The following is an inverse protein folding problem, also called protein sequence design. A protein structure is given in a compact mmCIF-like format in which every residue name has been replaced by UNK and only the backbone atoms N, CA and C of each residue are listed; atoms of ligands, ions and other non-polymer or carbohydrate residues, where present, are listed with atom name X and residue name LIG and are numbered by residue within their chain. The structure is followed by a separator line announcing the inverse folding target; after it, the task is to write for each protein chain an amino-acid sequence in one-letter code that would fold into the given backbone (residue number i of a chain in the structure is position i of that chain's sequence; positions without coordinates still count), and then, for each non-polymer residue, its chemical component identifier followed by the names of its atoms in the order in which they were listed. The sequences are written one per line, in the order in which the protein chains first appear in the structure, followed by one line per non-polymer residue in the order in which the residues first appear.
data_IF_551475700905
#
_entry.id   IF_551475700905
#
_cell.length_a   1.000
_cell.length_b   1.000
_cell.length_c   1.000
_cell.angle_alpha   90.00
_cell.angle_beta   90.00
_cell.angle_gamma   90.00
#
_symmetry.space_group_name_H-M   'P 1'
#
loop_
_entity.id
_entity.type
_entity.pdbx_description
1 polymer ?
#
# COMPACT_ATOMS: atom_id res chain seq x y z
N UNK A 1 55.43 22.01 32.11
CA UNK A 1 54.52 22.60 31.57
C UNK A 1 53.55 22.73 30.87
N UNK A 2 54.17 22.68 29.63
CA UNK A 2 53.58 22.57 27.32
C UNK A 2 53.01 21.30 27.53
N UNK A 3 52.91 20.15 28.18
CA UNK A 3 52.39 18.90 27.81
C UNK A 3 50.44 18.61 28.58
N UNK A 4 50.65 19.72 29.56
CA UNK A 4 49.45 19.60 30.32
C UNK A 4 48.35 20.56 29.64
N UNK A 5 48.93 21.72 28.94
CA UNK A 5 48.58 22.92 27.92
C UNK A 5 47.95 22.01 26.67
N UNK A 6 48.32 21.77 26.34
CA UNK A 6 48.18 20.72 24.80
C UNK A 6 47.06 19.66 24.87
N UNK A 7 47.05 18.83 26.16
CA UNK A 7 45.98 18.13 26.50
C UNK A 7 45.10 18.45 26.88
N UNK A 8 45.14 19.33 27.29
CA UNK A 8 43.63 20.46 27.65
C UNK A 8 43.02 21.09 26.66
N UNK A 9 43.80 21.64 25.62
CA UNK A 9 43.51 21.80 24.31
C UNK A 9 42.66 21.19 23.46
N UNK A 10 43.75 19.60 23.43
CA UNK A 10 42.62 18.48 22.65
C UNK A 10 41.46 17.90 23.66
N UNK A 11 41.23 18.22 24.56
CA UNK A 11 40.14 17.83 25.32
C UNK A 11 39.37 18.75 25.46
N UNK A 12 39.28 19.89 25.10
CA UNK A 12 38.44 21.39 24.64
C UNK A 12 37.88 21.45 23.37
N UNK A 13 38.97 20.70 22.50
CA UNK A 13 38.38 20.20 21.31
C UNK A 13 37.48 19.36 20.99
N UNK A 14 37.87 17.87 21.58
CA UNK A 14 36.89 16.97 21.52
C UNK A 14 35.55 17.06 22.24
N UNK A 15 35.61 18.27 23.03
CA UNK A 15 34.38 18.12 23.87
C UNK A 15 33.46 19.13 22.65
N UNK A 16 34.15 19.84 22.44
CA UNK A 16 33.51 21.17 21.00
C UNK A 16 33.15 20.27 19.99
N UNK A 17 33.75 19.42 19.38
CA UNK A 17 33.58 18.71 18.42
C UNK A 17 32.56 17.37 18.82
N UNK A 18 32.22 17.09 20.08
CA UNK A 18 31.54 16.45 20.49
C UNK A 18 30.06 16.93 20.59
N UNK A 19 30.29 17.89 21.02
CA UNK A 19 29.15 18.73 21.52
C UNK A 19 28.72 19.43 20.30
N UNK A 20 29.10 19.98 18.86
CA UNK A 20 28.40 20.38 17.60
C UNK A 20 28.14 19.00 17.01
N UNK A 21 28.45 17.40 17.15
CA UNK A 21 28.05 16.01 16.36
C UNK A 21 26.87 15.74 16.97
N UNK A 22 26.34 16.31 18.22
CA UNK A 22 24.85 16.03 18.97
C UNK A 22 23.88 16.43 17.92
N UNK A 23 24.29 17.48 17.57
CA UNK A 23 23.10 18.60 17.51
C UNK A 23 22.57 18.58 16.07
N UNK A 24 23.00 17.42 15.43
CA UNK A 24 23.07 17.08 13.97
C UNK A 24 22.61 15.81 13.57
N UNK A 25 21.71 14.83 14.18
CA UNK A 25 21.36 13.60 13.51
C UNK A 25 20.42 13.61 13.27
N UNK A 26 19.31 14.82 13.09
CA UNK A 26 18.12 14.87 12.43
C UNK A 26 18.27 14.97 10.94
N UNK A 27 19.42 15.46 10.11
CA UNK A 27 19.23 16.50 8.71
C UNK A 27 20.13 15.67 7.77
N UNK A 28 20.48 14.56 7.74
CA UNK A 28 21.02 14.05 6.57
C UNK A 28 20.65 13.38 6.04
N UNK A 29 18.94 13.05 5.79
CA UNK A 29 18.32 12.23 4.37
C UNK A 29 17.58 13.17 3.41
N UNK A 30 17.81 14.31 4.13
CA UNK A 30 16.76 15.27 2.75
C UNK A 30 17.53 15.85 1.80
N UNK A 31 18.75 15.17 1.24
CA UNK A 31 19.64 15.73 0.24
C UNK A 31 19.45 14.89 -1.05
N UNK A 32 18.63 13.99 -1.40
CA UNK A 32 18.00 12.92 -2.57
C UNK A 32 17.26 13.13 -2.70
N UNK A 33 15.85 14.50 -2.58
CA UNK A 33 14.94 14.32 -2.45
C UNK A 33 14.84 16.07 -2.78
N UNK A 34 15.50 16.95 -3.36
CA UNK A 34 15.11 18.47 -3.66
C UNK A 34 14.73 18.50 -4.63
N UNK A 35 13.32 18.64 -4.49
CA UNK A 35 12.44 19.24 -6.34
C UNK A 35 13.11 20.82 -6.46
N UNK A 36 13.23 21.08 -7.49
CA UNK A 36 13.35 22.15 -8.30
C UNK A 36 13.01 23.30 -7.83
N UNK A 37 13.31 24.55 -7.30
CA UNK A 37 12.70 25.77 -7.11
C UNK A 37 11.62 26.09 -8.22
N UNK A 38 12.03 25.99 -9.41
CA UNK A 38 10.59 25.93 -10.43
C UNK A 38 9.20 25.22 -9.98
N UNK A 39 9.67 24.08 -9.91
CA UNK A 39 8.48 22.90 -9.41
C UNK A 39 7.98 23.33 -8.42
N UNK A 40 8.61 23.52 -7.48
CA UNK A 40 7.58 24.15 -6.07
C UNK A 40 6.79 25.01 -5.78
N UNK A 41 7.43 26.07 -6.69
CA UNK A 41 6.92 27.64 -7.00
C UNK A 41 5.41 27.02 -7.53
N UNK A 42 5.54 26.75 -8.58
CA UNK A 42 4.07 26.21 -9.45
C UNK A 42 3.47 25.33 -8.41
N UNK A 43 3.60 24.00 -7.72
CA UNK A 43 3.04 23.56 -6.96
C UNK A 43 2.17 24.18 -5.42
N UNK A 44 3.08 25.03 -5.28
CA UNK A 44 2.50 25.68 -3.73
C UNK A 44 1.47 26.91 -4.64
N UNK A 45 1.84 27.14 -5.75
CA UNK A 45 0.42 28.28 -6.52
C UNK A 45 -0.73 27.34 -7.40
N UNK A 46 -0.47 26.18 -7.09
CA UNK A 46 -1.39 25.74 -7.85
C UNK A 46 -2.59 24.95 -6.29
N UNK A 47 -2.17 24.79 -5.66
CA UNK A 47 -2.61 24.79 -4.22
C UNK A 47 -3.12 25.95 -3.62
N UNK A 48 -2.76 27.63 -4.34
CA UNK A 48 -3.19 28.97 -3.35
C UNK A 48 -2.25 29.15 -2.43
N UNK A 49 -1.15 28.10 -2.10
CA UNK A 49 -0.33 28.53 -0.68
C UNK A 49 1.14 29.63 -0.86
N UNK A 50 1.26 30.49 -0.05
CA UNK A 50 2.48 31.44 -0.06
C UNK A 50 3.99 30.98 -0.73
N UNK A 51 4.33 31.36 -1.26
CA UNK A 51 5.87 30.33 -1.85
C UNK A 51 7.21 30.60 -1.36
N UNK A 52 6.93 31.93 -0.53
CA UNK A 52 7.73 31.73 0.50
C UNK A 52 7.25 32.49 1.96
N UNK A 53 7.31 32.00 3.30
CA UNK A 53 6.90 32.90 4.35
C UNK A 53 8.44 33.81 4.81
N UNK A 54 7.91 34.67 6.00
CA UNK A 54 9.20 35.67 6.29
C UNK A 54 9.93 34.90 7.02
N UNK A 55 11.23 34.49 6.98
CA UNK A 55 12.38 33.86 7.54
C UNK A 55 12.39 32.23 7.57
N UNK A 56 11.25 31.87 6.46
CA UNK A 56 11.55 30.69 5.40
C UNK A 56 12.79 30.57 4.64
N UNK A 57 13.57 29.62 4.83
CA UNK A 57 14.77 29.54 3.25
C UNK A 57 14.06 28.32 2.37
N UNK A 58 14.30 28.09 1.13
CA UNK A 58 14.17 27.84 0.09
C UNK A 58 13.24 26.43 -0.06
N UNK A 59 14.65 25.48 1.12
CA UNK A 59 14.99 24.25 1.28
C UNK A 59 13.52 24.07 2.32
N UNK A 60 13.16 25.08 3.55
CA UNK A 60 12.17 24.80 3.69
C UNK A 60 10.69 25.02 3.12
N UNK A 61 10.26 26.04 2.67
CA UNK A 61 9.37 25.67 1.64
C UNK A 61 9.35 24.44 0.85
N UNK A 62 10.46 23.82 0.07
CA UNK A 62 10.34 21.99 0.17
C UNK A 62 9.94 21.81 0.60
N UNK A 63 10.31 21.60 1.79
CA UNK A 63 9.78 20.56 3.12
C UNK A 63 8.55 20.62 3.51
N UNK A 64 7.98 22.18 3.04
CA UNK A 64 6.51 22.36 3.90
C UNK A 64 5.54 22.26 2.50
N UNK A 65 6.20 22.18 1.05
CA UNK A 65 5.35 21.42 0.09
C UNK A 65 5.11 20.31 0.27
N UNK A 66 5.66 19.45 0.96
CA UNK A 66 6.09 17.89 1.16
C UNK A 66 5.01 17.79 2.13
N UNK A 67 4.97 18.44 3.31
CA UNK A 67 3.99 18.14 4.51
C UNK A 67 2.71 18.98 4.08
N UNK A 68 2.34 19.42 2.90
CA UNK A 68 0.70 19.77 2.21
C UNK A 68 0.70 18.63 1.58
N UNK A 69 1.85 17.89 0.63
CA UNK A 69 1.37 16.55 -0.40
C UNK A 69 1.12 15.87 0.39
N UNK A 70 1.68 15.41 1.91
CA UNK A 70 1.31 14.28 2.51
C UNK A 70 -0.32 14.65 3.33
N UNK A 71 -0.58 16.06 3.73
CA UNK A 71 -1.50 16.07 4.47
C UNK A 71 -2.76 15.99 3.80
N UNK A 72 -2.81 16.78 2.71
CA UNK A 72 -3.78 16.70 1.11
C UNK A 72 -3.23 15.49 0.35
N UNK A 73 -3.77 14.34 0.94
CA UNK A 73 -3.65 13.39 -0.61
C UNK A 73 -4.39 14.15 -2.03
N UNK A 74 -3.29 14.33 -3.03
CA UNK A 74 -4.15 14.65 -4.03
C UNK A 74 -4.80 13.67 -4.55
N UNK A 75 -6.42 13.95 -3.87
CA UNK A 75 -7.27 13.29 -3.95
C UNK A 75 -7.72 13.37 -5.67
N UNK A 76 -7.22 14.26 -6.65
CA UNK A 76 -7.76 14.42 -7.78
C UNK A 76 -6.28 13.99 -8.70
N UNK A 77 -5.39 13.47 -8.08
CA UNK A 77 -4.43 12.69 -8.96
C UNK A 77 -4.46 10.74 -9.01
N UNK A 78 -4.80 10.34 -8.11
CA UNK A 78 -4.64 9.08 -7.98
C UNK A 78 -6.40 8.35 -7.67
N UNK A 79 -7.64 8.75 -7.49
CA UNK A 79 -8.09 8.07 -7.42
C UNK A 79 -8.46 6.69 -8.24
N UNK A 80 -8.20 6.66 -9.23
CA UNK A 80 -8.00 5.68 -9.81
C UNK A 80 -6.58 5.13 -9.74
N UNK A 81 -6.84 3.65 -8.37
CA UNK A 81 -5.28 3.24 -8.42
C UNK A 81 -4.55 1.99 -9.25
N UNK A 82 -3.59 2.86 -9.53
CA UNK A 82 -2.91 2.38 -11.24
C UNK A 82 -2.93 1.00 -10.62
N UNK A 83 -2.50 0.27 -9.35
CA UNK A 83 -2.76 -1.33 -9.00
C UNK A 83 -3.86 -2.07 -9.40
N UNK A 84 -5.28 -1.00 -8.84
CA UNK A 84 -6.42 -1.72 -9.47
C UNK A 84 -6.90 -1.93 -11.07
N UNK A 85 -6.15 -0.99 -11.76
CA UNK A 85 -6.55 -0.72 -12.82
C UNK A 85 -5.23 -1.69 -13.59
N UNK A 86 -3.74 -2.09 -13.03
CA UNK A 86 -2.97 -3.02 -13.14
C UNK A 86 -3.03 -4.56 -12.94
N UNK A 87 -4.46 -4.46 -11.79
CA UNK A 87 -5.01 -5.59 -11.59
C UNK A 87 -6.38 -6.06 -12.33
N UNK A 88 -7.42 -5.24 -13.03
CA UNK A 88 -7.80 -5.20 -13.70
C UNK A 88 -7.80 -5.34 -15.53
N UNK A 89 -6.40 -4.81 -15.98
CA UNK A 89 -5.86 -5.21 -17.03
C UNK A 89 -5.35 -6.84 -17.23
N UNK A 90 -4.98 -7.31 -15.60
CA UNK A 90 -4.16 -8.94 -15.96
C UNK A 90 -5.29 -9.50 -15.90
N UNK A 91 -6.56 -9.34 -15.25
CA UNK A 91 -8.09 -10.45 -14.99
C UNK A 91 -8.87 -10.26 -16.39
N UNK A 92 -8.55 -9.24 -17.38
CA UNK A 92 -9.10 -9.06 -18.52
C UNK A 92 -8.06 -9.94 -19.68
N UNK A 93 -6.73 -9.65 -19.55
CA UNK A 93 -5.61 -10.20 -20.26
C UNK A 93 -6.33 -11.67 -20.17
N UNK A 94 -6.51 -12.24 -18.90
CA UNK A 94 -6.58 -13.80 -18.52
C UNK A 94 -7.97 -14.16 -19.13
N UNK A 95 -8.91 -13.39 -19.29
CA UNK A 95 -10.34 -13.78 -19.68
C UNK A 95 -10.26 -13.41 -21.71
N UNK A 96 -9.85 -12.72 -21.82
CA UNK A 96 -9.14 -12.63 -23.07
C UNK A 96 -8.89 -14.12 -23.60
N UNK A 97 -7.75 -14.54 -22.99
CA UNK A 97 -7.14 -16.06 -23.41
C UNK A 97 -7.63 -16.92 -22.80
N UNK A 98 -8.69 -17.28 -22.36
CA UNK A 98 -9.44 -17.66 -21.95
C UNK A 98 -10.66 -17.63 -23.38
N UNK A 99 -11.38 -16.54 -23.65
CA UNK A 99 -12.32 -17.03 -24.65
C UNK A 99 -11.38 -17.21 -26.09
N UNK A 100 -9.91 -16.48 -26.29
CA UNK A 100 -9.17 -17.21 -27.42
C UNK A 100 -9.32 -18.86 -27.77
N UNK A 101 -9.05 -19.24 -26.37
CA UNK A 101 -8.94 -21.37 -26.49
C UNK A 101 -10.06 -21.25 -26.29
N UNK A 102 -11.26 -20.81 -26.22
CA UNK A 102 -12.91 -21.62 -26.42
C UNK A 102 -12.98 -21.21 -27.91
N UNK A 103 -12.54 -20.38 -28.32
CA UNK A 103 -12.52 -20.23 -30.34
C UNK A 103 -12.05 -21.06 -30.74
N UNK A 104 -10.64 -21.27 -30.41
CA UNK A 104 -9.67 -22.13 -31.10
C UNK A 104 -9.73 -23.67 -30.35
N UNK A 105 -11.44 -23.97 -31.35
CA UNK A 105 -11.91 -25.53 -30.93
C UNK A 105 -10.63 -26.57 -30.71
N UNK A 106 -10.53 -27.38 -29.31
CA UNK A 106 -11.14 -28.52 -28.84
C UNK A 106 -11.49 -28.13 -27.55
N UNK A 107 -12.63 -29.45 -27.13
CA UNK A 107 -13.40 -29.24 -26.02
C UNK A 107 -12.91 -29.40 -24.73
N UNK A 108 -13.00 -28.85 -23.48
CA UNK A 108 -13.44 -29.58 -22.91
C UNK A 108 -14.42 -28.29 -21.75
N UNK A 109 -15.51 -28.58 -21.78
CA UNK A 109 -16.36 -27.54 -21.15
C UNK A 109 -16.80 -27.64 -19.42
N UNK A 110 -15.41 -26.93 -18.76
CA UNK A 110 -16.02 -26.85 -17.20
C UNK A 110 -17.04 -24.92 -17.28
N UNK A 111 -17.81 -25.42 -17.32
CA UNK A 111 -19.08 -23.89 -17.15
C UNK A 111 -19.04 -23.75 -15.36
N UNK A 112 -17.96 -22.80 -15.28
CA UNK A 112 -18.57 -22.04 -13.92
C UNK A 112 -19.92 -21.89 -13.78
N UNK A 113 -20.83 -22.94 -14.22
CA UNK A 113 -22.51 -22.16 -13.53
C UNK A 113 -22.48 -22.18 -12.00
N UNK A 114 -22.29 -21.00 -11.90
CA UNK A 114 -22.95 -20.69 -10.45
C UNK A 114 -24.01 -20.59 -10.35
N UNK A 115 -24.60 -22.31 -10.42
CA UNK A 115 -26.01 -22.66 -10.00
C UNK A 115 -26.36 -22.29 -8.40
N UNK A 116 -26.93 -21.57 -8.24
CA UNK A 116 -27.55 -21.48 -7.16
C UNK A 116 -27.94 -22.67 -6.58
N UNK A 117 -27.15 -22.94 -5.21
CA UNK A 117 -27.25 -24.18 -4.42
C UNK A 117 -28.58 -24.55 -4.37
N UNK A 118 -28.68 -25.72 -5.22
CA UNK A 118 -30.37 -25.96 -4.99
C UNK A 118 -30.53 -26.72 -3.65
N UNK A 119 -29.41 -26.84 -3.10
CA UNK A 119 -29.32 -27.88 -1.58
C UNK A 119 -30.33 -26.90 -0.76
N UNK A 120 -31.62 -27.28 -0.48
CA UNK A 120 -32.48 -26.53 0.47
C UNK A 120 -31.55 -26.76 1.96
N UNK A 121 -31.89 -25.81 3.09
CA UNK A 121 -31.30 -25.68 3.96
C UNK A 121 -31.30 -27.27 4.99
N UNK A 122 -32.97 -27.86 4.50
CA UNK A 122 -33.17 -28.93 5.32
C UNK A 122 -32.44 -30.42 5.09
N UNK A 123 -31.66 -30.26 3.79
CA UNK A 123 -30.87 -31.32 3.31
C UNK A 123 -29.71 -31.19 3.78
N UNK A 124 -29.16 -29.71 4.04
CA UNK A 124 -27.82 -29.63 4.95
C UNK A 124 -27.96 -30.47 6.29
N UNK A 125 -29.15 -29.85 6.85
CA UNK A 125 -29.27 -30.53 7.81
C UNK A 125 -29.66 -32.23 8.11
N UNK A 126 -29.92 -33.07 7.23
CA UNK A 126 -30.10 -34.58 7.40
C UNK A 126 -28.59 -34.89 7.10
N UNK A 127 -27.61 -33.94 6.53
CA UNK A 127 -26.35 -34.23 5.50
C UNK A 127 -25.54 -33.92 7.22
N UNK A 128 -25.87 -33.28 8.04
CA UNK A 128 -25.15 -32.77 9.38
C UNK A 128 -24.81 -33.88 10.11
N UNK A 129 -26.21 -34.49 9.83
CA UNK A 129 -26.40 -35.52 10.66
C UNK A 129 -25.14 -36.64 10.63
N UNK A 130 -25.44 -36.77 9.74
CA UNK A 130 -23.92 -38.35 9.81
C UNK A 130 -22.55 -37.51 9.31
N UNK A 131 -22.46 -36.98 10.00
CA UNK A 131 -21.19 -36.25 10.10
C UNK A 131 -20.57 -36.49 11.27
N UNK A 132 -19.02 -36.81 11.10
CA UNK A 132 -17.94 -37.07 12.01
C UNK A 132 -18.07 -38.49 12.97
N UNK A 133 -18.78 -39.33 11.55
CA UNK A 133 -18.87 -40.78 11.08
C UNK A 133 -17.18 -41.12 9.89
N UNK A 134 -16.15 -40.19 9.78
CA UNK A 134 -14.72 -40.51 9.50
C UNK A 134 -15.09 -40.42 7.98
N UNK A 135 -16.09 -39.88 7.42
CA UNK A 135 -16.20 -39.62 6.01
C UNK A 135 -15.61 -38.11 5.92
N UNK A 136 -14.51 -37.59 5.50
CA UNK A 136 -13.97 -36.76 5.38
C UNK A 136 -14.38 -35.27 4.55
N UNK A 137 -14.67 -36.35 3.29
CA UNK A 137 -15.14 -35.87 1.97
C UNK A 137 -16.46 -35.02 2.10
N UNK A 138 -17.44 -36.42 2.74
CA UNK A 138 -19.30 -36.04 3.11
C UNK A 138 -18.75 -34.39 4.04
N UNK A 139 -17.73 -34.71 4.96
CA UNK A 139 -17.78 -33.65 6.11
C UNK A 139 -17.47 -32.29 5.44
N UNK A 140 -16.61 -32.13 4.65
CA UNK A 140 -15.97 -31.52 3.56
C UNK A 140 -16.85 -30.39 3.30
N UNK A 141 -17.40 -31.27 2.27
CA UNK A 141 -18.76 -30.96 1.26
C UNK A 141 -19.81 -30.12 1.87
N UNK A 142 -20.71 -31.23 3.03
CA UNK A 142 -21.51 -30.39 3.90
C UNK A 142 -21.11 -29.23 4.36
N UNK A 143 -19.96 -28.88 5.16
CA UNK A 143 -19.22 -27.37 5.58
C UNK A 143 -19.30 -26.36 4.10
N UNK A 144 -18.81 -26.56 3.35
CA UNK A 144 -19.14 -26.02 2.39
C UNK A 144 -20.30 -25.77 1.33
N UNK A 145 -21.58 -26.52 1.28
CA UNK A 145 -22.72 -26.00 0.91
C UNK A 145 -23.34 -24.91 1.90
N UNK A 146 -23.11 -25.68 3.53
CA UNK A 146 -23.14 -24.16 4.68
C UNK A 146 -22.94 -22.92 4.59
N UNK A 147 -21.82 -22.95 4.26
CA UNK A 147 -20.80 -21.80 3.95
C UNK A 147 -21.08 -20.64 3.10
N UNK A 148 -21.79 -21.43 1.87
CA UNK A 148 -22.05 -20.55 0.64
C UNK A 148 -23.39 -20.24 0.99
N UNK A 149 -24.84 -21.31 1.36
CA UNK A 149 -26.03 -20.66 2.02
C UNK A 149 -26.11 -19.37 3.10
N UNK A 150 -25.05 -19.77 3.67
CA UNK A 150 -25.02 -18.46 5.04
C UNK A 150 -24.37 -17.32 4.10
N UNK A 151 -23.55 -17.11 2.88
CA UNK A 151 -23.30 -16.06 3.09
C UNK A 151 -23.80 -15.45 1.57
N UNK A 152 -24.93 -16.27 0.56
CA UNK A 152 -25.51 -15.65 0.19
C UNK A 152 -27.04 -15.07 0.87
N UNK A 153 -27.12 -15.20 1.90
CA UNK A 153 -28.40 -14.97 2.59
C UNK A 153 -27.73 -13.29 3.79
N UNK A 154 -26.98 -12.81 3.39
CA UNK A 154 -26.52 -11.32 3.56
C UNK A 154 -26.88 -10.03 2.89
#
# INVERSE_FOLDING_TARGET
MEKKRKELEDKNLMFYIGANFIGNKAETDVKHNIVPRQEVINKLRDRGEPILLFGESEIDACKRLRKCELLEPEVNRGFRNDLQEAMEQVDQEYLNDFLKSNSSGNGTKTKGHLEKPSVTYEEIFEMAKKMGRGNREHDMSTIVHFIQVSTILK
#
